data_IF_886838131631
#
_entry.id   IF_886838131631
#
_cell.length_a   1.000
_cell.length_b   1.000
_cell.length_c   1.000
_cell.angle_alpha   90.00
_cell.angle_beta   90.00
_cell.angle_gamma   90.00
#
_symmetry.space_group_name_H-M   'P 1'
#
loop_
_entity.id
_entity.type
_entity.pdbx_description
1 polymer ?
#
# COMPACT_ATOMS: atom_id res chain seq x y z
N UNK A 1 6.50 -14.52 -12.76
CA UNK A 1 6.67 -16.07 -12.84
C UNK A 1 5.56 -16.41 -13.90
N UNK A 2 5.53 -17.45 -14.63
CA UNK A 2 4.62 -17.86 -15.28
C UNK A 2 3.41 -18.73 -14.98
N UNK A 3 2.07 -18.53 -15.15
CA UNK A 3 1.06 -19.29 -15.30
C UNK A 3 0.44 -19.94 -15.99
N UNK A 4 0.45 -21.39 -16.02
CA UNK A 4 0.11 -21.97 -16.92
C UNK A 4 -0.87 -23.14 -16.58
N UNK A 5 -1.83 -23.62 -17.71
CA UNK A 5 -2.78 -24.39 -17.35
C UNK A 5 -3.02 -26.06 -17.85
N UNK A 6 -1.69 -26.45 -18.37
CA UNK A 6 -1.30 -27.55 -19.21
C UNK A 6 -1.21 -28.36 -18.52
N UNK A 7 -0.68 -29.83 -19.01
CA UNK A 7 0.32 -31.07 -18.20
C UNK A 7 1.38 -30.49 -17.93
N UNK A 8 1.93 -30.88 -16.90
CA UNK A 8 3.89 -30.47 -16.50
C UNK A 8 4.24 -31.34 -16.79
N UNK A 9 5.58 -30.91 -17.44
CA UNK A 9 6.59 -31.77 -17.72
C UNK A 9 7.76 -31.10 -16.72
N UNK A 10 7.94 -32.34 -15.44
CA UNK A 10 9.12 -32.27 -14.73
C UNK A 10 8.78 -31.11 -13.85
N UNK A 11 7.50 -30.82 -13.40
CA UNK A 11 7.34 -29.87 -12.33
C UNK A 11 7.40 -30.97 -10.99
N UNK A 12 7.31 -30.04 -9.84
CA UNK A 12 7.25 -30.63 -8.55
C UNK A 12 5.69 -30.14 -8.33
N UNK A 13 5.33 -31.98 -8.60
CA UNK A 13 3.60 -31.88 -7.36
C UNK A 13 3.51 -31.13 -6.45
N UNK A 14 2.64 -30.46 -6.16
CA UNK A 14 1.87 -29.79 -4.46
C UNK A 14 1.33 -30.34 -3.68
N UNK A 15 1.23 -31.17 -3.14
CA UNK A 15 0.31 -32.09 -2.16
C UNK A 15 0.20 -31.14 -0.95
N UNK A 16 -1.54 -30.51 -0.44
CA UNK A 16 -1.26 -30.05 0.65
C UNK A 16 -2.26 -31.48 1.79
N UNK A 17 -1.40 -31.33 3.08
CA UNK A 17 -1.67 -32.85 4.00
C UNK A 17 -2.10 -31.82 5.12
N UNK A 18 -2.59 -32.36 5.61
CA UNK A 18 -3.71 -32.03 7.54
C UNK A 18 -2.14 -32.50 8.44
N UNK A 19 -1.88 -31.22 9.39
CA UNK A 19 -1.06 -31.57 10.30
C UNK A 19 -0.43 -30.42 9.64
N UNK A 20 0.79 -30.09 10.89
CA UNK A 20 1.75 -28.74 10.57
C UNK A 20 2.64 -29.47 9.58
N UNK A 21 3.01 -30.96 9.50
CA UNK A 21 4.27 -31.34 8.64
C UNK A 21 4.67 -30.96 7.46
N UNK A 22 5.27 -30.00 6.59
CA UNK A 22 6.03 -30.15 5.74
C UNK A 22 7.15 -30.95 5.41
N UNK A 23 7.14 -31.70 4.42
CA UNK A 23 8.15 -32.12 3.66
C UNK A 23 8.39 -32.62 2.16
N UNK A 24 9.58 -32.87 1.41
CA UNK A 24 9.64 -33.19 -0.01
C UNK A 24 9.69 -34.46 0.16
N UNK A 25 8.90 -35.28 -0.78
CA UNK A 25 8.81 -37.06 -0.77
C UNK A 25 9.28 -37.06 -2.12
N UNK A 26 10.49 -37.81 -2.41
CA UNK A 26 10.50 -38.69 -4.09
C UNK A 26 10.50 -40.15 -3.78
N UNK A 27 8.86 -40.21 -5.02
CA UNK A 27 8.59 -41.80 -4.91
C UNK A 27 9.08 -42.54 -5.88
N UNK A 28 9.20 -43.57 -5.72
CA UNK A 28 9.98 -44.86 -6.45
C UNK A 28 10.44 -44.35 -7.95
N UNK A 29 9.52 -43.71 -8.72
CA UNK A 29 9.89 -43.58 -10.42
C UNK A 29 10.58 -42.28 -10.00
N UNK A 30 11.08 -41.20 -9.18
CA UNK A 30 12.03 -40.41 -9.46
C UNK A 30 10.88 -38.78 -9.32
N UNK A 31 9.66 -38.80 -9.15
CA UNK A 31 8.80 -38.14 -8.68
C UNK A 31 8.51 -37.09 -7.59
N UNK A 32 9.62 -35.94 -7.54
CA UNK A 32 9.19 -35.33 -6.29
C UNK A 32 7.73 -34.59 -6.04
N UNK A 33 7.87 -34.59 -4.91
CA UNK A 33 6.57 -34.38 -4.21
C UNK A 33 6.57 -33.33 -3.13
N UNK A 34 6.50 -31.89 -3.30
CA UNK A 34 6.09 -30.92 -2.03
C UNK A 34 4.77 -30.82 -1.26
N UNK A 35 5.18 -31.34 -0.03
CA UNK A 35 4.09 -31.99 0.80
C UNK A 35 4.03 -30.83 1.79
N UNK A 36 2.93 -30.05 2.04
CA UNK A 36 2.68 -28.93 2.76
C UNK A 36 1.77 -28.55 4.37
N UNK A 37 2.29 -29.17 5.18
CA UNK A 37 1.35 -28.89 6.24
C UNK A 37 0.52 -27.69 6.37
N UNK A 38 -1.06 -27.70 6.64
CA UNK A 38 -1.71 -27.02 6.45
C UNK A 38 -2.59 -26.86 7.79
N UNK A 39 -2.29 -27.62 8.17
CA UNK A 39 -2.94 -27.81 10.10
C UNK A 39 -4.01 -28.30 9.87
N UNK A 40 -5.25 -28.32 10.73
CA UNK A 40 -6.87 -28.88 10.78
C UNK A 40 -7.38 -28.29 9.62
N UNK A 41 -7.81 -29.24 8.73
CA UNK A 41 -8.45 -28.52 7.42
C UNK A 41 -9.45 -27.93 8.04
N UNK A 42 -10.44 -28.07 8.96
CA UNK A 42 -11.66 -27.42 9.36
C UNK A 42 -11.30 -25.55 9.87
N UNK A 43 -10.25 -25.69 10.42
CA UNK A 43 -9.74 -24.50 10.73
C UNK A 43 -10.04 -23.55 10.00
N UNK A 44 -9.57 -24.16 8.22
CA UNK A 44 -8.85 -23.17 7.32
C UNK A 44 -10.24 -21.91 7.21
N UNK A 45 -9.42 -20.94 6.99
CA UNK A 45 -10.59 -19.24 6.97
C UNK A 45 -9.86 -18.91 5.65
N UNK A 46 -10.48 -17.47 5.23
CA UNK A 46 -9.66 -17.01 4.58
C UNK A 46 -8.64 -16.40 4.73
N UNK A 47 -8.54 -16.21 5.85
CA UNK A 47 -6.81 -16.00 6.70
C UNK A 47 -5.53 -16.74 6.36
N UNK A 48 -6.45 -17.49 6.82
CA UNK A 48 -5.72 -19.17 6.64
C UNK A 48 -4.66 -19.50 5.09
N UNK A 49 -5.58 -19.55 4.17
CA UNK A 49 -5.49 -19.86 2.89
C UNK A 49 -4.64 -18.52 2.45
N UNK A 50 -4.25 -17.50 2.46
CA UNK A 50 -3.85 -16.41 2.23
C UNK A 50 -2.15 -16.91 2.85
N UNK A 51 -1.87 -17.57 3.73
CA UNK A 51 -0.65 -17.75 4.03
C UNK A 51 -0.18 -19.15 3.72
N UNK A 52 -1.36 -20.05 3.57
CA UNK A 52 -1.00 -21.02 2.63
C UNK A 52 -0.04 -21.12 1.44
N UNK A 53 -1.23 -20.30 0.68
CA UNK A 53 -0.73 -19.95 -0.58
C UNK A 53 0.87 -19.58 -1.01
N UNK A 54 0.97 -18.71 0.21
CA UNK A 54 2.61 -17.88 0.34
C UNK A 54 3.18 -18.72 1.25
N UNK A 55 3.09 -19.69 1.70
CA UNK A 55 3.85 -21.02 2.51
C UNK A 55 4.55 -22.14 1.54
N UNK A 56 3.39 -22.26 0.24
CA UNK A 56 3.84 -23.15 -0.76
C UNK A 56 5.01 -22.60 -1.57
N UNK A 57 5.04 -21.46 -2.25
CA UNK A 57 6.13 -20.73 -2.70
C UNK A 57 7.61 -20.44 -1.82
N UNK A 58 7.13 -20.10 -0.67
CA UNK A 58 8.24 -19.72 0.31
C UNK A 58 9.14 -21.07 0.26
N UNK A 59 8.49 -22.13 0.39
CA UNK A 59 9.10 -23.96 0.78
C UNK A 59 9.86 -23.77 -0.46
N UNK A 60 9.10 -23.98 -1.66
CA UNK A 60 9.47 -24.27 -3.26
C UNK A 60 10.60 -23.26 -3.15
N UNK A 61 10.92 -21.99 -3.26
CA UNK A 61 12.61 -20.96 -3.46
C UNK A 61 13.72 -22.16 -2.43
N UNK A 62 13.00 -22.10 -0.91
CA UNK A 62 13.98 -22.56 0.05
C UNK A 62 14.53 -23.88 -0.32
N UNK A 63 13.82 -24.82 -1.41
CA UNK A 63 14.25 -26.18 -2.00
C UNK A 63 14.98 -25.98 -3.76
N UNK A 64 15.00 -24.27 -4.00
CA UNK A 64 15.02 -24.31 -5.40
C UNK A 64 14.09 -24.81 -6.45
N UNK A 65 12.95 -25.34 -5.95
CA UNK A 65 12.17 -25.75 -6.93
C UNK A 65 11.47 -25.02 -8.38
N UNK A 66 11.73 -24.88 -9.35
CA UNK A 66 11.64 -23.83 -10.25
C UNK A 66 10.24 -23.96 -11.23
N UNK A 67 9.97 -24.95 -10.87
CA UNK A 67 8.20 -25.65 -11.35
C UNK A 67 7.89 -26.21 -10.62
N UNK A 68 6.38 -25.54 -10.45
CA UNK A 68 4.84 -26.17 -9.51
C UNK A 68 4.18 -26.53 -10.35
N UNK A 69 3.37 -28.11 -9.91
CA UNK A 69 2.32 -28.26 -10.61
C UNK A 69 0.95 -28.53 -9.18
N UNK A 70 0.09 -27.45 -9.35
CA UNK A 70 -0.37 -27.40 -8.15
C UNK A 70 -2.15 -27.71 -8.74
N UNK A 71 -2.49 -28.75 -8.12
CA UNK A 71 -4.20 -28.90 -8.03
C UNK A 71 -5.17 -28.11 -7.65
N UNK A 72 -5.91 -27.08 -8.28
CA UNK A 72 -6.65 -25.91 -8.04
C UNK A 72 -7.61 -26.03 -6.93
N UNK A 73 -8.29 -27.51 -6.89
CA UNK A 73 -9.12 -28.03 -6.00
C UNK A 73 -8.58 -28.36 -4.44
N UNK A 74 -7.45 -28.71 -4.49
CA UNK A 74 -6.60 -28.49 -3.09
C UNK A 74 -6.96 -27.47 -2.21
N UNK A 75 -6.98 -26.31 -3.21
CA UNK A 75 -7.25 -24.85 -2.51
C UNK A 75 -8.86 -24.68 -2.06
N UNK A 76 -9.47 -25.27 -2.39
CA UNK A 76 -11.43 -25.34 -1.88
C UNK A 76 -11.86 -26.14 -0.73
N UNK A 77 -11.54 -24.67 0.55
CA UNK A 77 -11.60 -25.73 1.63
C UNK A 77 -13.04 -25.45 2.11
N UNK A 78 -14.07 -26.44 3.22
CA UNK A 78 -15.37 -25.86 3.70
C UNK A 78 -15.41 -24.20 4.40
N UNK A 79 -14.10 -23.90 4.75
CA UNK A 79 -14.50 -22.62 5.30
C UNK A 79 -14.23 -21.62 4.36
N UNK A 80 -14.07 -21.54 2.79
CA UNK A 80 -14.00 -20.90 1.97
C UNK A 80 -14.46 -21.14 0.96
N UNK A 81 -16.20 -22.05 1.20
CA UNK A 81 -17.14 -21.88 0.09
C UNK A 81 -18.09 -20.71 -0.45
N UNK A 82 -17.89 -19.74 0.41
CA UNK A 82 -18.23 -18.42 -0.50
C UNK A 82 -17.31 -17.82 -1.42
N UNK A 83 -15.70 -18.53 -1.58
CA UNK A 83 -15.02 -17.89 -2.55
C UNK A 83 -15.56 -18.54 -4.16
N UNK A 84 -15.80 -17.60 -5.06
CA UNK A 84 -16.29 -18.00 -5.94
C UNK A 84 -14.30 -18.44 -6.80
N UNK A 85 -14.66 -19.21 -7.82
CA UNK A 85 -13.70 -19.84 -8.58
C UNK A 85 -12.48 -18.71 -9.20
N UNK A 86 -13.20 -17.64 -9.45
CA UNK A 86 -12.85 -16.39 -10.44
C UNK A 86 -11.65 -15.72 -9.29
N UNK A 87 -12.20 -15.87 -8.13
CA UNK A 87 -12.03 -15.05 -6.60
C UNK A 87 -11.12 -15.53 -6.16
N UNK A 88 -10.65 -16.67 -6.18
CA UNK A 88 -9.89 -18.27 -5.43
C UNK A 88 -8.49 -17.87 -6.76
N UNK A 89 -8.87 -18.17 -8.16
CA UNK A 89 -7.60 -18.05 -8.54
C UNK A 89 -6.56 -16.64 -8.28
N UNK A 90 -7.61 -15.87 -8.10
CA UNK A 90 -7.43 -14.15 -8.21
C UNK A 90 -6.18 -14.20 -6.80
N UNK A 91 -6.75 -14.73 -5.41
CA UNK A 91 -5.90 -15.02 -4.46
C UNK A 91 -4.52 -15.75 -4.64
N UNK A 92 -5.08 -16.46 -5.24
CA UNK A 92 -3.38 -17.78 -5.50
C UNK A 92 -2.87 -16.92 -5.95
N UNK A 93 -2.95 -15.81 -7.30
CA UNK A 93 -2.01 -16.00 -8.03
C UNK A 93 -1.10 -14.43 -8.16
N UNK A 94 -2.16 -13.91 -6.42
CA UNK A 94 -1.88 -12.49 -6.19
C UNK A 94 -0.66 -13.40 -4.86
N UNK A 95 -1.19 -14.21 -4.32
CA UNK A 95 -0.15 -14.35 -3.45
C UNK A 95 1.03 -15.25 -3.76
N UNK A 96 1.12 -16.30 -4.58
CA UNK A 96 1.87 -16.77 -4.97
C UNK A 96 2.99 -15.98 -6.34
N UNK A 97 2.41 -14.71 -6.20
CA UNK A 97 3.37 -14.17 -7.12
C UNK A 97 4.12 -13.03 -6.25
N UNK A 98 3.38 -12.70 -5.08
CA UNK A 98 3.81 -11.80 -3.62
C UNK A 98 5.07 -12.81 -2.88
N UNK A 99 4.41 -13.74 -2.65
CA UNK A 99 5.64 -14.57 -1.87
C UNK A 99 6.63 -15.14 -2.51
N UNK A 100 6.92 -14.63 -3.82
CA UNK A 100 8.01 -15.48 -4.73
C UNK A 100 8.74 -14.37 -5.16
N UNK A 101 8.30 -12.73 -4.45
CA UNK A 101 9.31 -11.64 -4.59
C UNK A 101 10.22 -11.48 -3.68
N UNK A 102 11.41 -11.36 -4.24
CA UNK A 102 12.81 -10.88 -2.99
C UNK A 102 12.98 -9.17 -3.34
N UNK A 103 13.46 -8.38 -2.35
CA UNK A 103 14.35 -7.12 -3.13
C UNK A 103 15.56 -7.70 -3.34
N UNK A 104 15.78 -7.37 -4.65
CA UNK A 104 17.42 -8.43 -4.65
C UNK A 104 18.07 -7.13 -5.64
N UNK A 105 17.90 -5.75 -5.89
CA UNK A 105 18.40 -4.66 -6.74
C UNK A 105 19.95 -4.73 -6.31
N UNK A 106 20.32 -4.48 -5.32
CA UNK A 106 21.75 -4.30 -4.39
C UNK A 106 22.17 -5.67 -4.42
N UNK A 107 21.48 -7.08 -4.33
CA UNK A 107 22.66 -8.38 -3.95
C UNK A 107 23.53 -8.24 -5.72
N UNK A 108 24.81 -9.29 -4.85
CA UNK A 108 24.99 -9.84 -6.19
C UNK A 108 24.59 -11.33 -6.38
N UNK A 109 24.57 -11.53 -7.56
CA UNK A 109 23.64 -12.82 -7.89
C UNK A 109 24.75 -13.98 -7.66
N UNK A 110 23.75 -15.44 -6.36
CA UNK A 110 24.90 -16.03 -6.63
C UNK A 110 25.24 -16.85 -8.21
N UNK A 111 26.50 -17.91 -7.85
CA UNK A 111 26.78 -18.49 -9.16
C UNK A 111 25.42 -18.75 -10.05
N UNK A 112 24.86 -20.26 -9.30
CA UNK A 112 23.55 -20.73 -9.70
C UNK A 112 22.33 -19.79 -9.46
N UNK A 113 22.45 -18.39 -9.78
CA UNK A 113 21.39 -17.80 -9.58
C UNK A 113 20.46 -17.32 -8.08
N UNK A 114 19.70 -16.42 -7.98
CA UNK A 114 18.48 -16.56 -7.33
C UNK A 114 17.27 -17.73 -7.23
N UNK A 115 17.12 -18.37 -5.78
CA UNK A 115 16.28 -19.51 -6.18
C UNK A 115 14.69 -18.49 -6.14
N UNK A 116 13.76 -19.16 -7.21
CA UNK A 116 12.87 -18.54 -7.97
C UNK A 116 11.96 -19.30 -8.53
N UNK A 117 10.56 -19.87 -8.61
CA UNK A 117 9.62 -20.81 -8.90
C UNK A 117 9.07 -19.48 -10.31
N UNK A 118 10.10 -20.30 -11.39
CA UNK A 118 9.79 -19.43 -12.66
C UNK A 118 8.33 -19.97 -13.06
N UNK A 119 7.69 -20.86 -13.13
CA UNK A 119 6.63 -21.75 -13.50
C UNK A 119 5.63 -22.08 -12.94
N UNK A 120 4.38 -22.09 -12.78
CA UNK A 120 3.14 -23.01 -11.97
C UNK A 120 2.06 -23.46 -12.63
N UNK A 121 2.21 -24.71 -12.76
CA UNK A 121 1.00 -25.72 -13.57
C UNK A 121 -0.26 -25.38 -12.81
N UNK A 122 -1.54 -24.99 -12.76
CA UNK A 122 -2.58 -25.10 -12.20
C UNK A 122 -3.28 -26.41 -12.77
N UNK A 123 -3.79 -27.13 -12.40
CA UNK A 123 -4.52 -28.59 -12.77
C UNK A 123 -6.29 -28.28 -12.34
N UNK A 124 -6.69 -28.68 -13.36
CA UNK A 124 -8.48 -28.37 -13.09
C UNK A 124 -8.95 -26.70 -12.46
N UNK A 125 -8.14 -25.98 -13.24
CA UNK A 125 -8.66 -24.73 -13.17
C UNK A 125 -9.81 -24.61 -13.84
N UNK A 126 -11.15 -23.78 -13.55
CA UNK A 126 -12.31 -23.83 -13.96
C UNK A 126 -12.08 -22.18 -15.60
N UNK A 127 -12.91 -21.76 -16.28
CA UNK A 127 -12.75 -21.19 -16.69
C UNK A 127 -12.30 -19.65 -16.14
N UNK A 128 -13.30 -19.41 -15.04
CA UNK A 128 -13.07 -18.16 -14.38
C UNK A 128 -12.47 -17.89 -13.58
N UNK A 129 -11.86 -19.06 -13.04
CA UNK A 129 -10.47 -19.44 -12.13
C UNK A 129 -9.09 -18.69 -12.96
N UNK A 130 -9.24 -19.54 -14.41
CA UNK A 130 -8.49 -19.01 -15.23
C UNK A 130 -8.47 -16.91 -15.58
N UNK A 131 -9.76 -16.34 -15.78
CA UNK A 131 -9.43 -14.89 -15.55
C UNK A 131 -9.36 -14.52 -13.97
N UNK A 132 -9.21 -15.13 -13.08
CA UNK A 132 -9.15 -14.60 -11.73
C UNK A 132 -7.46 -14.92 -11.74
N UNK A 133 -6.88 -15.64 -11.87
CA UNK A 133 -4.96 -15.64 -12.39
C UNK A 133 -4.54 -14.34 -12.46
N UNK A 134 -5.37 -14.63 -14.10
CA UNK A 134 -4.83 -13.47 -15.13
C UNK A 134 -4.94 -12.01 -14.41
N UNK A 135 -5.98 -11.53 -13.41
CA UNK A 135 -6.14 -10.54 -12.92
C UNK A 135 -5.36 -10.31 -11.43
N UNK A 136 -5.34 -11.02 -10.81
CA UNK A 136 -4.24 -11.84 -9.84
C UNK A 136 -2.97 -11.56 -9.78
N UNK A 137 -2.39 -11.97 -11.49
CA UNK A 137 -1.23 -11.77 -11.66
C UNK A 137 -0.97 -10.36 -11.92
N UNK A 138 -1.64 -9.62 -12.62
CA UNK A 138 -1.54 -7.87 -12.99
C UNK A 138 -1.30 -7.06 -10.76
N UNK A 139 -2.67 -7.86 -10.44
CA UNK A 139 -2.39 -6.97 -9.27
C UNK A 139 -1.09 -7.45 -8.17
N UNK A 140 -0.37 -8.64 -8.49
CA UNK A 140 0.77 -8.67 -7.83
C UNK A 140 1.76 -8.29 -8.02
N UNK A 141 2.05 -7.86 -9.54
CA UNK A 141 2.78 -7.23 -10.22
C UNK A 141 3.05 -5.74 -10.07
N UNK A 142 1.73 -4.80 -10.09
CA UNK A 142 2.02 -4.08 -9.31
C UNK A 142 2.32 -3.78 -7.94
N UNK A 143 1.90 -4.78 -6.77
CA UNK A 143 2.26 -4.18 -5.88
C UNK A 143 3.27 -5.04 -5.05
N UNK A 144 4.72 -5.62 -6.18
CA UNK A 144 5.58 -6.04 -6.32
C UNK A 144 6.77 -4.63 -6.86
N UNK A 145 5.75 -4.27 -7.49
CA UNK A 145 6.71 -2.68 -8.24
C UNK A 145 6.49 -1.67 -7.13
N UNK A 146 5.28 -1.56 -6.00
CA UNK A 146 5.18 -0.67 -4.78
C UNK A 146 5.98 -0.93 -4.16
N UNK A 147 6.19 -2.29 -3.62
CA UNK A 147 7.35 -2.85 -2.71
C UNK A 147 8.57 -2.38 -3.13
N UNK A 148 9.43 -2.49 -4.11
CA UNK A 148 10.22 -2.10 -4.89
C UNK A 148 10.60 -1.12 -4.95
N UNK A 149 9.45 -0.14 -4.79
CA UNK A 149 9.92 1.76 -4.30
C UNK A 149 10.05 1.58 -3.38
N UNK A 150 9.24 1.21 -1.90
CA UNK A 150 9.30 1.65 -0.74
C UNK A 150 10.78 0.59 -0.35
N UNK A 151 10.91 -0.50 -0.47
CA UNK A 151 12.35 -0.59 -0.45
C UNK A 151 13.73 -0.49 -1.05
N UNK A 152 13.41 0.26 -1.81
CA UNK A 152 14.74 1.30 -2.54
C UNK A 152 15.09 2.32 -1.55
N UNK A 153 16.32 2.34 -1.06
CA UNK A 153 16.67 3.44 -0.04
C UNK A 153 16.96 4.88 -0.14
N UNK A 154 16.41 5.70 0.35
CA UNK A 154 15.83 7.39 0.63
C UNK A 154 16.95 7.90 -0.50
N UNK A 155 18.62 7.66 -0.96
CA UNK A 155 19.36 7.87 -1.59
C UNK A 155 18.71 7.72 -3.04
N UNK A 156 18.44 6.74 -3.61
CA UNK A 156 18.14 5.91 -4.89
C UNK A 156 16.65 5.93 -5.40
N UNK A 157 15.53 6.70 -4.54
CA UNK A 157 14.34 6.83 -4.30
C UNK A 157 14.08 8.61 -3.73
N UNK A 158 14.37 9.33 -4.50
CA UNK A 158 14.46 10.73 -4.04
C UNK A 158 12.88 10.90 -4.66
N UNK A 159 12.28 12.60 -4.29
CA UNK A 159 10.85 12.79 -5.23
C UNK A 159 11.08 12.80 -6.95
N UNK A 160 12.03 12.71 -7.53
CA UNK A 160 12.47 13.25 -9.07
C UNK A 160 12.20 11.56 -9.22
N UNK A 161 12.71 10.64 -8.21
CA UNK A 161 13.15 9.25 -8.98
C UNK A 161 11.54 8.76 -8.96
N UNK A 162 10.40 8.90 -7.51
CA UNK A 162 9.37 8.38 -7.00
C UNK A 162 8.69 9.22 -8.53
N UNK A 163 8.40 10.20 -8.73
CA UNK A 163 7.77 11.09 -9.88
C UNK A 163 8.39 9.89 -11.39
N UNK A 164 9.01 9.87 -11.67
CA UNK A 164 9.48 8.99 -12.87
C UNK A 164 8.79 7.69 -13.16
N UNK A 165 9.21 7.29 -11.73
CA UNK A 165 8.65 5.29 -11.54
C UNK A 165 7.12 5.78 -11.75
N UNK A 166 6.12 6.74 -11.38
CA UNK A 166 4.97 6.67 -11.86
C UNK A 166 4.70 6.86 -13.38
N UNK A 167 5.56 8.19 -13.71
CA UNK A 167 5.23 7.57 -15.56
C UNK A 167 5.39 6.33 -16.10
N UNK A 168 6.74 5.71 -15.81
CA UNK A 168 6.76 4.69 -16.00
C UNK A 168 5.71 3.21 -15.83
N UNK A 169 5.61 3.29 -14.78
CA UNK A 169 4.40 2.52 -14.65
C UNK A 169 3.58 2.30 -14.97
N UNK A 170 2.99 3.40 -15.43
CA UNK A 170 1.63 3.67 -16.22
C UNK A 170 2.06 3.76 -17.63
N UNK A 171 3.20 3.72 -18.25
CA UNK A 171 3.03 3.73 -19.44
C UNK A 171 2.44 2.63 -20.53
N UNK A 172 2.11 3.25 -21.75
CA UNK A 172 1.13 2.07 -22.28
C UNK A 172 -0.44 2.14 -21.84
N UNK A 173 -0.84 2.63 -20.65
CA UNK A 173 -1.92 2.89 -20.11
C UNK A 173 -2.66 4.23 -20.85
N UNK A 174 -3.86 4.05 -20.58
CA UNK A 174 -4.63 5.45 -21.00
C UNK A 174 -4.83 6.53 -19.43
N UNK A 175 -4.06 6.34 -18.75
CA UNK A 175 -4.13 6.95 -17.70
C UNK A 175 -2.59 8.26 -17.79
N UNK A 176 -2.96 9.15 -17.39
CA UNK A 176 -2.36 10.66 -18.25
C UNK A 176 -1.26 10.63 -16.54
N UNK A 177 -0.06 10.90 -16.69
CA UNK A 177 0.76 11.59 -15.61
C UNK A 177 0.89 12.67 -15.30
N UNK A 178 0.37 13.74 -14.88
CA UNK A 178 1.06 14.97 -14.42
C UNK A 178 2.04 15.26 -13.19
N UNK A 179 3.38 15.94 -13.30
CA UNK A 179 4.29 16.05 -12.12
C UNK A 179 4.33 17.41 -11.82
N UNK A 180 4.11 18.43 -10.98
CA UNK A 180 4.20 19.77 -10.66
C UNK A 180 5.26 19.76 -10.57
N UNK A 181 6.09 20.75 -10.63
CA UNK A 181 7.46 21.33 -10.12
C UNK A 181 6.91 22.59 -8.83
N UNK A 182 8.46 22.75 -8.73
CA UNK A 182 8.05 23.88 -7.04
C UNK A 182 7.89 24.99 -7.23
N UNK A 183 7.84 25.77 -8.46
CA UNK A 183 7.30 26.80 -9.30
C UNK A 183 5.90 26.67 -9.08
N UNK A 184 5.42 25.49 -9.80
CA UNK A 184 3.54 25.41 -10.03
C UNK A 184 3.43 25.06 -8.53
N UNK A 185 3.98 24.10 -7.47
CA UNK A 185 3.41 24.36 -6.14
C UNK A 185 3.29 25.47 -5.41
N UNK A 186 4.52 26.69 -5.64
CA UNK A 186 4.45 27.72 -5.08
C UNK A 186 3.16 28.94 -5.93
N UNK A 187 2.92 28.36 -7.62
CA UNK A 187 1.86 29.36 -7.61
C UNK A 187 0.73 28.86 -6.96
N UNK A 188 0.38 27.79 -6.85
CA UNK A 188 -0.80 27.27 -6.17
C UNK A 188 -0.86 27.43 -4.62
N UNK A 189 0.29 28.15 -3.77
CA UNK A 189 0.32 28.17 -2.55
C UNK A 189 0.21 27.44 -2.01
N UNK A 190 0.52 26.10 -2.40
CA UNK A 190 1.18 24.93 -1.23
C UNK A 190 1.66 25.10 -0.05
N UNK A 191 2.13 25.76 0.48
CA UNK A 191 2.85 26.31 1.62
C UNK A 191 3.04 25.46 2.75
N UNK A 192 1.99 24.27 2.59
CA UNK A 192 2.64 23.04 4.02
C UNK A 192 3.82 22.28 2.66
N UNK A 193 3.54 21.86 1.77
CA UNK A 193 4.73 21.06 1.36
C UNK A 193 5.69 21.74 1.04
N UNK A 194 5.73 22.95 0.69
CA UNK A 194 6.96 24.27 0.35
C UNK A 194 7.72 24.47 1.98
N UNK A 195 6.52 24.25 3.02
CA UNK A 195 7.49 24.14 3.93
C UNK A 195 8.65 23.00 4.81
N UNK A 196 7.79 21.42 4.02
CA UNK A 196 8.56 20.41 4.81
C UNK A 196 9.65 20.40 3.49
N UNK A 197 9.83 20.64 2.29
CA UNK A 197 10.63 20.37 1.20
C UNK A 197 12.13 21.45 1.51
N UNK A 198 11.62 22.75 2.62
CA UNK A 198 12.55 23.43 2.49
C UNK A 198 13.78 22.97 3.18
N UNK A 199 14.11 21.65 3.43
CA UNK A 199 15.38 21.59 3.64
C UNK A 199 15.90 20.82 3.19
N UNK A 200 15.43 20.23 2.38
CA UNK A 200 16.08 19.30 0.98
C UNK A 200 16.93 19.79 -0.60
N UNK A 201 17.50 18.78 -0.38
CA UNK A 201 18.59 19.40 -1.79
C UNK A 201 17.80 19.14 -3.01
N UNK A 202 16.85 17.99 -2.69
CA UNK A 202 15.80 17.34 -4.00
C UNK A 202 14.62 17.83 -4.05
N UNK A 203 14.22 18.10 -5.10
CA UNK A 203 13.18 19.01 -5.05
C UNK A 203 11.51 18.83 -5.19
N UNK A 204 10.84 19.21 -4.02
CA UNK A 204 9.56 18.83 -4.80
C UNK A 204 8.88 18.39 -5.66
N UNK A 205 7.62 17.07 -6.06
CA UNK A 205 7.49 16.88 -6.99
C UNK A 205 5.96 16.76 -6.45
N UNK A 206 4.54 17.38 -7.17
CA UNK A 206 3.06 17.35 -6.81
C UNK A 206 2.99 16.13 -8.17
N UNK A 207 2.60 15.21 -7.72
CA UNK A 207 2.23 13.53 -8.80
C UNK A 207 0.67 13.95 -8.89
N UNK A 208 0.05 13.87 -10.09
CA UNK A 208 -1.00 13.37 -10.29
C UNK A 208 -0.85 12.15 -11.17
N UNK A 209 -1.45 11.70 -11.03
CA UNK A 209 -2.35 10.06 -11.97
C UNK A 209 -3.46 10.55 -12.11
N UNK A 210 -4.29 10.41 -13.59
CA UNK A 210 -5.82 10.73 -13.46
C UNK A 210 -5.69 9.58 -14.99
N UNK A 211 -6.64 8.82 -14.03
CA UNK A 211 -7.37 7.87 -15.24
C UNK A 211 -9.28 7.83 -15.29
N UNK A 212 -9.24 8.04 -16.67
CA UNK A 212 -10.44 8.23 -16.66
C UNK A 212 -11.38 7.36 -17.21
N UNK A 213 -11.86 5.77 -16.50
CA UNK A 213 -12.00 4.43 -17.32
C UNK A 213 -13.25 4.75 -17.50
N UNK A 214 -14.59 5.70 -16.90
CA UNK A 214 -15.96 5.74 -17.28
C UNK A 214 -16.40 6.44 -18.17
N UNK A 215 -15.08 7.42 -18.23
CA UNK A 215 -14.80 8.56 -19.62
C UNK A 215 -15.34 9.80 -18.53
N UNK A 216 -14.02 10.97 -18.71
CA UNK A 216 -14.36 12.52 -18.52
C UNK A 216 -15.60 13.05 -18.67
N UNK A 217 -16.03 13.00 -19.40
CA UNK A 217 -17.79 13.37 -19.34
C UNK A 217 -19.08 12.72 -19.09
N UNK A 218 -18.14 11.26 -18.14
CA UNK A 218 -19.48 10.89 -17.48
C UNK A 218 -19.84 11.67 -16.03
N UNK A 219 -21.61 11.30 -15.93
CA UNK A 219 -21.52 11.48 -14.24
C UNK A 219 -20.83 10.96 -12.93
N UNK A 220 -20.19 10.10 -13.46
CA UNK A 220 -19.49 9.66 -12.31
C UNK A 220 -18.05 10.44 -11.81
N UNK A 221 -18.63 10.91 -10.81
CA UNK A 221 -17.81 11.80 -9.96
C UNK A 221 -16.51 11.12 -9.80
N UNK A 222 -15.29 11.34 -9.82
CA UNK A 222 -13.84 10.44 -9.71
C UNK A 222 -13.93 10.39 -8.09
N UNK A 223 -13.26 9.05 -7.71
CA UNK A 223 -12.42 8.46 -6.40
C UNK A 223 -11.18 9.47 -6.89
N UNK A 224 -11.04 9.71 -5.53
CA UNK A 224 -9.68 10.65 -5.24
C UNK A 224 -8.62 9.66 -4.40
N UNK A 225 -7.93 9.09 -4.35
CA UNK A 225 -6.73 8.59 -3.52
C UNK A 225 -5.59 9.66 -3.54
N UNK A 226 -5.00 9.87 -2.27
CA UNK A 226 -4.04 10.93 -1.61
C UNK A 226 -3.18 10.27 -1.13
N UNK A 227 -1.76 9.84 -1.41
CA UNK A 227 -0.76 9.12 -1.09
C UNK A 227 0.21 9.99 0.10
N UNK A 228 0.83 9.67 0.79
CA UNK A 228 2.26 10.17 1.73
C UNK A 228 2.90 9.86 0.86
N UNK A 229 4.09 10.99 0.46
CA UNK A 229 5.06 10.99 -0.43
C UNK A 229 6.55 11.23 0.15
N UNK A 230 6.72 10.82 1.31
CA UNK A 230 8.21 11.15 2.05
C UNK A 230 8.76 10.19 1.56
N UNK A 231 9.35 10.44 0.86
CA UNK A 231 10.83 9.46 -0.15
C UNK A 231 12.15 9.17 1.21
N UNK A 232 12.33 10.11 1.97
CA UNK A 232 12.97 9.86 3.59
C UNK A 232 12.85 10.98 4.41
N UNK A 233 12.48 10.34 5.49
CA UNK A 233 11.80 11.00 6.91
C UNK A 233 13.10 11.08 7.86
N UNK A 234 13.67 11.92 8.49
CA UNK A 234 14.95 12.58 9.29
C UNK A 234 13.97 12.71 10.33
N UNK A 235 13.01 13.12 10.05
CA UNK A 235 12.29 14.05 11.17
C UNK A 235 12.50 15.65 11.00
N UNK A 236 12.93 15.56 10.37
CA UNK A 236 13.49 17.67 10.16
C UNK A 236 14.51 17.79 11.91
N UNK A 237 14.37 19.20 12.28
CA UNK A 237 15.06 19.58 13.06
C UNK A 237 14.63 18.62 14.39
N UNK A 238 13.49 18.58 14.40
CA UNK A 238 13.23 17.18 15.50
C UNK A 238 13.46 15.82 15.49
N UNK A 239 14.82 15.78 15.41
CA UNK A 239 15.68 14.23 14.47
C UNK A 239 15.14 12.85 15.29
N UNK A 240 14.76 12.35 14.72
CA UNK A 240 14.39 10.80 14.67
C UNK A 240 15.25 10.22 15.69
N UNK A 241 15.32 9.38 16.76
CA UNK A 241 16.08 8.74 17.05
C UNK A 241 16.87 7.75 16.78
N UNK A 242 18.10 7.21 16.72
CA UNK A 242 18.87 6.43 15.55
C UNK A 242 18.62 4.88 15.33
N UNK A 243 17.43 4.07 16.21
CA UNK A 243 17.10 3.43 15.34
C UNK A 243 15.80 3.43 14.94
N UNK A 244 15.07 4.70 15.01
CA UNK A 244 13.98 5.28 13.92
C UNK A 244 13.93 5.66 13.11
N UNK A 245 15.45 6.24 12.57
CA UNK A 245 15.30 6.51 11.42
C UNK A 245 15.69 4.68 10.21
N UNK A 246 15.77 3.91 10.47
CA UNK A 246 16.35 2.88 9.96
C UNK A 246 14.93 2.44 9.59
N UNK A 247 14.95 2.36 7.96
CA UNK A 247 13.50 1.97 7.75
C UNK A 247 12.63 3.18 6.95
N UNK A 248 13.16 4.42 7.08
CA UNK A 248 12.42 5.59 6.64
C UNK A 248 12.37 5.79 5.33
N UNK A 249 12.99 4.89 4.59
CA UNK A 249 12.32 5.20 3.16
C UNK A 249 11.14 4.66 2.33
N UNK A 250 10.74 4.18 3.91
CA UNK A 250 9.10 3.15 3.51
C UNK A 250 8.28 4.35 3.88
N UNK A 251 8.77 5.54 4.28
CA UNK A 251 7.89 6.53 4.35
C UNK A 251 6.92 7.34 3.41
N UNK A 252 7.29 7.05 2.33
CA UNK A 252 6.86 7.12 0.78
C UNK A 252 5.37 5.68 0.40
N UNK A 253 5.30 5.07 0.95
CA UNK A 253 4.22 3.74 0.66
C UNK A 253 2.96 3.72 0.71
N UNK A 254 3.17 5.16 0.94
CA UNK A 254 0.94 5.54 0.95
C UNK A 254 1.19 6.15 -0.65
N UNK A 255 1.78 7.11 -0.72
CA UNK A 255 1.54 7.41 -2.41
C UNK A 255 2.34 6.61 -2.91
N UNK A 256 3.32 5.42 -3.24
CA UNK A 256 3.64 4.24 -3.86
C UNK A 256 2.69 3.29 -4.10
N UNK A 257 1.62 3.18 -2.84
CA UNK A 257 0.42 2.33 -2.94
C UNK A 257 -1.22 2.83 -3.98
N UNK A 258 -1.29 4.37 -3.73
CA UNK A 258 -1.71 4.96 -4.70
C UNK A 258 -2.11 5.12 -6.36
N UNK A 259 -0.26 5.70 -6.26
CA UNK A 259 0.19 5.15 -7.97
C UNK A 259 -0.12 3.74 -8.14
N UNK A 260 -0.03 2.46 -7.28
CA UNK A 260 0.05 1.38 -8.22
C UNK A 260 -1.03 0.69 -8.06
N UNK A 261 -2.45 1.55 -7.05
CA UNK A 261 -3.49 1.24 -7.01
C UNK A 261 -3.82 1.69 -8.18
N UNK A 262 -3.64 2.95 -8.85
CA UNK A 262 -4.68 3.47 -10.37
C UNK A 262 -3.94 2.39 -11.82
N UNK A 263 -2.81 2.17 -10.97
CA UNK A 263 -2.24 1.57 -12.70
C UNK A 263 -2.18 0.46 -12.87
N UNK A 264 -3.01 -0.79 -11.37
CA UNK A 264 -4.21 -2.07 -11.45
C UNK A 264 -5.52 -1.66 -12.36
N UNK A 265 -6.15 -0.52 -11.68
CA UNK A 265 -7.19 -0.21 -12.63
C UNK A 265 -7.11 0.40 -13.44
N UNK A 266 -6.31 0.85 -14.51
CA UNK A 266 -6.29 1.15 -15.29
C UNK A 266 -5.40 0.33 -16.46
N UNK A 267 -4.59 -1.10 -16.15
CA UNK A 267 -4.64 -2.07 -16.33
C UNK A 267 -5.21 -3.13 -16.72
N UNK A 268 -6.38 -2.80 -15.63
CA UNK A 268 -7.57 -4.46 -15.41
C UNK A 268 -8.94 -3.61 -16.60
N UNK A 269 -8.66 -2.06 -16.83
CA UNK A 269 -9.49 -1.51 -17.65
C UNK A 269 -10.65 -1.25 -17.28
N UNK A 270 -11.25 -0.73 -16.18
CA UNK A 270 -12.45 -1.17 -15.14
C UNK A 270 -12.83 0.28 -15.63
N UNK A 271 -13.91 0.88 -15.71
CA UNK A 271 -14.85 1.45 -16.22
C UNK A 271 -15.36 2.35 -14.46
N UNK A 272 -14.11 2.68 -14.26
CA UNK A 272 -14.43 3.68 -12.97
C UNK A 272 -13.23 4.61 -12.99
N UNK A 273 -13.38 6.02 -12.56
CA UNK A 273 -13.01 7.41 -12.33
C UNK A 273 -12.13 7.49 -11.47
N UNK A 274 -10.57 7.35 -11.79
CA UNK A 274 -9.74 7.03 -10.38
C UNK A 274 -8.80 7.97 -10.45
N UNK A 275 -8.41 9.19 -9.33
CA UNK A 275 -7.14 10.13 -9.67
C UNK A 275 -6.26 9.76 -8.54
N UNK A 276 -4.83 9.79 -8.52
CA UNK A 276 -4.13 9.80 -7.50
C UNK A 276 -3.38 10.78 -7.71
N UNK A 277 -3.07 11.38 -6.23
CA UNK A 277 -2.39 12.63 -5.92
C UNK A 277 -1.37 12.11 -4.84
N UNK A 278 -0.24 12.92 -5.30
CA UNK A 278 1.09 12.03 -4.39
C UNK A 278 1.81 13.47 -3.97
N UNK A 279 1.87 14.20 -2.99
CA UNK A 279 2.48 15.28 -2.33
C UNK A 279 4.32 14.40 -2.13
N UNK A 280 5.40 14.44 -3.07
CA UNK A 280 6.40 13.81 -2.51
C UNK A 280 7.60 14.98 -1.90
N UNK A 281 8.50 14.84 -1.23
CA UNK A 281 9.49 15.38 -0.90
C UNK A 281 10.27 14.59 -0.20
N UNK A 282 11.28 15.38 0.74
CA UNK A 282 12.14 14.60 1.35
C UNK A 282 12.01 15.62 2.88
N UNK A 283 12.16 15.21 3.84
CA UNK A 283 11.79 15.58 5.27
C UNK A 283 13.41 15.71 5.67
N UNK A 284 14.43 16.54 5.31
CA UNK A 284 15.75 16.55 5.59
C UNK A 284 16.11 17.81 7.28
N UNK A 285 17.14 17.17 7.43
CA UNK A 285 18.27 18.13 8.31
C UNK A 285 18.88 19.10 7.51
N UNK A 286 18.51 20.52 7.58
CA UNK A 286 19.46 21.38 6.96
C UNK A 286 19.43 22.83 7.97
N UNK A 287 20.33 23.77 7.03
CA UNK A 287 20.19 24.88 8.03
C UNK A 287 19.23 26.09 7.25
N UNK A 288 18.34 25.31 6.07
CA UNK A 288 16.98 25.75 5.56
C UNK A 288 15.90 25.33 6.11
N UNK A 289 15.78 24.12 6.62
CA UNK A 289 14.67 23.75 6.68
C UNK A 289 13.77 24.06 8.12
N UNK A 290 12.32 23.99 7.64
CA UNK A 290 11.61 24.66 8.49
C UNK A 290 11.77 24.04 10.31
N UNK A 291 11.22 24.95 11.15
CA UNK A 291 11.24 24.77 12.32
C UNK A 291 10.25 24.38 13.22
N UNK A 292 10.34 23.92 14.29
CA UNK A 292 9.15 24.11 15.31
C UNK A 292 9.51 25.95 16.15
N UNK A 293 7.68 26.32 16.21
CA UNK A 293 7.34 27.62 16.23
C UNK A 293 7.12 28.51 14.80
N UNK A 294 7.66 27.52 13.61
CA UNK A 294 7.39 28.29 12.37
C UNK A 294 5.44 28.42 12.29
N UNK A 295 5.35 29.17 11.41
CA UNK A 295 3.67 28.86 11.00
C UNK A 295 3.95 28.95 9.54
N UNK A 296 3.12 27.93 9.03
CA UNK A 296 3.07 28.05 7.77
C UNK A 296 1.29 28.07 7.03
N UNK A 297 1.41 28.36 6.06
CA UNK A 297 -0.10 28.98 5.32
C UNK A 297 -0.05 28.00 4.67
N UNK A 298 -1.09 27.20 4.59
CA UNK A 298 -1.84 26.20 3.49
C UNK A 298 -2.41 26.73 2.33
N UNK A 299 -2.92 25.53 1.25
CA UNK A 299 -3.54 25.81 0.18
C UNK A 299 -4.93 26.51 0.08
N UNK A 300 -5.61 26.20 0.95
CA UNK A 300 -6.98 26.66 1.57
C UNK A 300 -6.60 28.11 2.43
N UNK A 301 -5.69 28.60 2.56
CA UNK A 301 -5.56 29.86 3.62
C UNK A 301 -5.26 29.83 4.90
N UNK A 302 -5.34 28.57 5.29
CA UNK A 302 -5.40 28.04 6.81
C UNK A 302 -3.75 28.32 7.35
N UNK A 303 -4.30 28.84 8.67
CA UNK A 303 -2.14 28.51 9.18
C UNK A 303 -2.17 27.59 10.03
N UNK A 304 -0.89 26.96 10.04
CA UNK A 304 -0.64 26.01 11.07
C UNK A 304 0.80 26.19 11.55
N UNK A 305 0.62 26.27 13.50
CA UNK A 305 1.98 26.16 13.97
C UNK A 305 2.08 24.80 14.01
N UNK A 306 4.06 24.93 13.73
CA UNK A 306 4.38 23.86 13.62
C UNK A 306 5.07 23.41 15.25
N UNK A 307 4.87 22.29 15.63
CA UNK A 307 5.44 22.16 17.11
C UNK A 307 6.53 20.66 16.89
N UNK A 308 6.10 19.94 16.21
CA UNK A 308 7.15 19.10 15.66
C UNK A 308 7.48 18.60 13.81
N UNK A 309 8.41 19.07 13.69
CA UNK A 309 8.84 18.64 12.62
C UNK A 309 8.57 17.41 12.10
N UNK A 310 8.69 16.17 12.88
CA UNK A 310 8.63 14.81 12.89
C UNK A 310 6.97 14.46 12.53
N UNK A 311 6.26 15.32 12.33
CA UNK A 311 4.70 15.36 11.74
C UNK A 311 4.45 16.04 10.62
N UNK A 312 5.46 15.55 10.01
CA UNK A 312 5.90 16.01 8.30
C UNK A 312 4.40 15.39 7.32
N UNK A 313 4.02 14.21 7.76
CA UNK A 313 3.30 13.84 6.67
C UNK A 313 1.54 14.29 6.67
N UNK A 314 1.25 14.40 7.84
CA UNK A 314 -0.09 15.49 7.55
C UNK A 314 -0.09 16.56 7.25
N UNK A 315 1.13 17.47 6.84
CA UNK A 315 1.27 18.63 6.49
C UNK A 315 0.68 18.64 4.95
N UNK A 316 2.04 17.93 4.60
CA UNK A 316 2.05 17.51 2.91
C UNK A 316 0.49 17.08 2.54
N UNK A 317 -0.20 15.94 3.17
CA UNK A 317 -1.18 15.63 2.52
C UNK A 317 -2.69 16.97 2.77
N UNK A 318 -2.12 17.78 3.74
CA UNK A 318 -3.31 18.90 4.02
C UNK A 318 -3.41 19.69 2.34
N UNK A 319 -2.31 20.10 2.12
CA UNK A 319 -2.40 20.68 0.78
C UNK A 319 -2.59 19.69 -0.27
N UNK A 320 -2.45 18.88 -0.25
CA UNK A 320 -2.86 17.46 -1.65
C UNK A 320 -4.56 17.34 -1.06
N UNK A 321 -4.86 17.33 -0.04
CA UNK A 321 -6.52 16.81 0.18
C UNK A 321 -7.01 18.39 -0.20
N UNK A 322 -6.57 19.53 0.18
CA UNK A 322 -6.96 20.48 -0.49
C UNK A 322 -7.13 20.90 -2.38
N UNK A 323 -6.21 20.04 -2.70
CA UNK A 323 -5.83 19.73 -4.28
C UNK A 323 -7.04 19.31 -5.04
N UNK A 324 -7.16 18.16 -3.99
CA UNK A 324 -8.42 17.28 -4.41
C UNK A 324 -9.69 17.78 -4.56
N UNK A 325 -10.12 18.48 -3.92
CA UNK A 325 -11.59 19.43 -4.23
C UNK A 325 -11.82 20.01 -5.47
N UNK A 326 -10.48 19.92 -6.27
CA UNK A 326 -10.56 20.59 -7.96
C UNK A 326 -11.40 19.58 -8.81
N UNK A 327 -11.39 18.14 -8.00
CA UNK A 327 -12.15 16.71 -9.13
C UNK A 327 -13.74 17.04 -8.52
N UNK A 328 -14.25 17.46 -7.79
CA UNK A 328 -15.39 16.98 -7.05
C UNK A 328 -15.71 15.86 -6.81
N UNK A 329 -14.74 15.26 -5.92
CA UNK A 329 -15.07 14.03 -5.76
C UNK A 329 -16.08 13.47 -5.42
N UNK A 330 -16.65 12.13 -5.60
CA UNK A 330 -17.52 11.53 -4.60
C UNK A 330 -16.88 10.62 -3.12
N UNK A 331 -15.80 10.10 -3.07
CA UNK A 331 -14.79 9.44 -2.21
C UNK A 331 -13.48 9.96 -2.61
N UNK A 332 -12.97 10.43 -1.16
CA UNK A 332 -11.59 10.79 -1.33
C UNK A 332 -11.38 9.60 -0.11
N UNK A 333 -9.67 9.25 -0.23
CA UNK A 333 -9.19 7.82 0.67
C UNK A 333 -7.83 8.65 0.47
N UNK A 334 -7.41 8.94 2.12
CA UNK A 334 -6.23 9.07 1.77
C UNK A 334 -5.40 8.08 2.57
N UNK A 335 -3.83 7.74 2.16
CA UNK A 335 -2.60 6.20 2.51
C UNK A 335 -1.94 7.25 2.89
N UNK A 336 -1.53 6.39 4.41
CA UNK A 336 -0.10 7.20 4.87
C UNK A 336 0.48 6.51 5.77
N UNK A 337 1.97 6.23 5.77
CA UNK A 337 2.62 5.96 7.49
C UNK A 337 2.87 6.69 8.23
N UNK A 338 1.52 7.39 8.42
CA UNK A 338 1.54 8.71 9.42
C UNK A 338 1.73 8.39 10.66
N UNK A 339 1.66 7.68 11.79
CA UNK A 339 1.88 7.56 13.09
C UNK A 339 2.60 6.08 13.31
N UNK A 340 3.62 6.53 14.22
CA UNK A 340 3.66 5.55 15.30
C UNK A 340 2.77 5.00 16.54
N UNK A 341 1.94 5.67 17.00
CA UNK A 341 0.64 5.43 17.52
C UNK A 341 -0.16 4.37 17.23
N UNK A 342 -0.44 4.32 15.84
CA UNK A 342 -1.19 3.13 15.38
C UNK A 342 -0.64 1.99 15.22
N UNK A 343 0.50 1.89 15.10
CA UNK A 343 1.70 0.78 15.67
C UNK A 343 1.77 -0.03 16.98
N UNK A 344 1.70 1.35 17.91
CA UNK A 344 1.41 0.54 19.62
C UNK A 344 -0.17 0.25 19.74
N UNK A 345 -0.88 1.07 18.77
CA UNK A 345 -2.23 0.56 19.18
C UNK A 345 -2.79 -0.40 18.63
N UNK A 346 -2.55 -1.12 17.19
CA UNK A 346 -3.12 -2.01 16.73
C UNK A 346 -1.80 -3.15 16.42
N UNK A 347 -0.63 -3.25 17.10
CA UNK A 347 0.60 -3.56 16.41
C UNK A 347 0.98 -3.66 14.89
N UNK A 348 1.25 -4.98 14.79
CA UNK A 348 1.82 -5.26 12.95
C UNK A 348 1.09 -5.76 12.28
N UNK A 349 -0.29 -5.93 12.85
CA UNK A 349 -0.89 -6.59 12.11
C UNK A 349 -2.81 -6.32 11.15
N UNK A 350 -2.98 -5.06 11.18
CA UNK A 350 -3.62 -4.49 11.05
C UNK A 350 -3.81 -2.83 10.64
N UNK A 351 -3.75 -2.14 10.16
CA UNK A 351 -3.85 -0.56 9.74
C UNK A 351 -4.85 0.00 10.56
N UNK A 352 -5.07 1.42 10.43
CA UNK A 352 -5.76 2.18 11.39
C UNK A 352 -6.31 2.77 10.18
N UNK A 353 -8.22 2.73 9.74
CA UNK A 353 -8.99 3.43 9.71
C UNK A 353 -9.54 4.95 10.40
N UNK A 354 -9.53 5.27 9.98
CA UNK A 354 -10.40 6.72 10.67
C UNK A 354 -11.62 7.46 9.39
N UNK A 355 -12.79 7.62 9.70
CA UNK A 355 -14.41 8.49 9.21
C UNK A 355 -15.11 8.27 10.05
N UNK A 356 -15.62 9.52 9.16
CA UNK A 356 -16.88 10.31 9.80
C UNK A 356 -18.00 9.32 9.02
N UNK A 357 -17.96 8.80 8.30
CA UNK A 357 -18.81 8.09 7.63
C UNK A 357 -19.46 6.31 8.20
N UNK A 358 -20.19 5.75 8.93
CA UNK A 358 -20.44 4.68 9.35
C UNK A 358 -20.39 3.28 8.10
N UNK A 359 -21.30 4.05 7.21
CA UNK A 359 -21.29 3.16 5.88
C UNK A 359 -20.04 2.89 5.30
N UNK A 360 -18.94 3.57 5.10
CA UNK A 360 -18.12 3.90 4.50
C UNK A 360 -16.60 3.08 5.40
N UNK A 361 -16.64 2.92 6.88
CA UNK A 361 -16.17 2.24 7.65
C UNK A 361 -16.25 0.82 7.83
N UNK A 362 -17.65 0.27 7.91
CA UNK A 362 -18.29 -0.78 8.02
C UNK A 362 -17.71 -1.71 6.51
N UNK A 363 -17.56 -0.64 5.08
CA UNK A 363 -17.48 -1.41 3.87
C UNK A 363 -15.57 -1.71 3.96
N UNK A 364 -15.14 -0.79 4.34
CA UNK A 364 -13.71 -0.99 4.50
C UNK A 364 -13.11 -1.82 5.03
N UNK A 365 -14.08 -2.01 6.63
CA UNK A 365 -13.52 -3.42 7.09
C UNK A 365 -13.70 -4.99 6.47
N UNK A 366 -14.53 -4.63 5.92
CA UNK A 366 -15.53 -6.39 5.16
C UNK A 366 -14.52 -6.38 3.88
N UNK A 367 -13.96 -5.27 2.92
CA UNK A 367 -13.19 -5.32 2.11
C UNK A 367 -11.85 -5.74 2.66
N UNK A 368 -11.28 -5.28 4.13
CA UNK A 368 -10.07 -5.79 4.44
C UNK A 368 -10.27 -7.25 4.64
N UNK A 369 -11.02 -8.04 5.17
CA UNK A 369 -11.43 -9.19 5.69
C UNK A 369 -11.09 -10.08 4.24
N UNK A 370 -11.91 -9.51 3.18
CA UNK A 370 -11.66 -10.21 1.77
C UNK A 370 -10.35 -9.57 0.99
N UNK A 371 -10.26 -8.80 1.04
CA UNK A 371 -8.67 -8.80 0.10
C UNK A 371 -7.52 -9.09 0.93
N UNK A 372 -7.83 -9.44 2.26
CA UNK A 372 -6.52 -10.14 3.62
C UNK A 372 -5.60 -8.76 3.86
N UNK A 373 -6.03 -7.51 3.60
CA UNK A 373 -5.14 -6.25 4.45
C UNK A 373 -6.20 -6.05 5.45
N UNK A 374 -5.91 -6.36 6.72
CA UNK A 374 -6.81 -6.07 7.38
C UNK A 374 -7.12 -5.01 7.78
N UNK A 375 -8.17 -4.06 8.36
CA UNK A 375 -8.35 -2.36 9.14
C UNK A 375 -8.91 -2.97 9.99
N UNK A 376 -8.97 -1.64 10.77
CA UNK A 376 -9.20 -1.12 12.43
C UNK A 376 -9.42 0.08 12.83
N UNK A 377 -11.04 0.00 12.78
CA UNK A 377 -11.40 2.00 12.96
C UNK A 377 -10.94 2.58 14.48
N UNK A 378 -10.45 4.19 14.25
CA UNK A 378 -10.01 4.75 15.24
C UNK A 378 -11.17 5.90 15.50
N UNK A 379 -11.40 6.59 16.48
CA UNK A 379 -12.59 7.67 16.29
C UNK A 379 -12.02 8.75 15.96
N UNK A 380 -12.83 9.43 15.55
CA UNK A 380 -13.16 11.13 14.75
C UNK A 380 -13.88 12.19 15.44
N UNK A 381 -14.15 11.68 16.94
CA UNK A 381 -14.98 12.44 17.71
C UNK A 381 -14.62 14.12 17.51
N UNK A 382 -15.47 14.69 17.71
CA UNK A 382 -15.15 16.49 16.96
C UNK A 382 -14.53 17.21 18.33
N UNK A 383 -14.66 16.36 19.89
CA UNK A 383 -13.75 16.80 20.84
C UNK A 383 -12.44 16.97 20.85
N UNK A 384 -11.86 16.02 20.05
CA UNK A 384 -10.44 15.97 19.63
C UNK A 384 -9.92 17.25 19.00
N UNK A 385 -10.70 17.68 18.67
CA UNK A 385 -10.72 19.22 17.63
C UNK A 385 -10.18 20.03 17.74
N UNK A 386 -10.28 20.42 19.63
CA UNK A 386 -9.15 21.15 20.34
C UNK A 386 -7.89 20.78 20.24
N UNK A 387 -7.60 19.61 20.14
CA UNK A 387 -6.16 18.82 20.40
C UNK A 387 -5.21 19.19 19.48
N UNK A 388 -6.04 19.63 17.87
CA UNK A 388 -5.16 19.94 16.64
C UNK A 388 -5.43 21.59 16.54
N UNK A 389 -5.77 22.50 17.79
CA UNK A 389 -5.62 23.80 17.53
C UNK A 389 -4.17 24.55 17.82
N UNK A 390 -4.25 25.62 17.25
CA UNK A 390 -2.74 26.19 17.18
C UNK A 390 -3.33 27.39 18.46
N UNK A 391 -1.95 27.72 18.89
CA UNK A 391 -2.05 29.07 19.89
C UNK A 391 -2.01 30.29 19.22
N UNK A 392 -1.15 30.39 18.04
CA UNK A 392 -0.92 31.51 17.14
C UNK A 392 -1.18 31.40 16.19
N UNK A 393 -1.90 30.71 15.49
CA UNK A 393 -2.51 29.66 14.22
C UNK A 393 -3.65 29.21 14.36
N UNK A 394 -4.25 28.59 12.82
CA UNK A 394 -5.94 28.46 13.10
C UNK A 394 -5.23 26.65 13.91
N UNK A 395 -4.58 26.21 13.06
CA UNK A 395 -4.49 24.91 13.71
C UNK A 395 -2.96 24.65 14.16
N UNK A 396 -2.55 23.44 14.65
CA UNK A 396 -1.16 23.17 15.28
C UNK A 396 -0.84 21.51 14.30
N UNK A 397 -0.15 21.16 14.01
CA UNK A 397 0.20 20.29 13.79
C UNK A 397 0.88 18.80 14.29
N UNK A 398 1.17 19.49 15.63
CA UNK A 398 1.32 18.18 16.67
C UNK A 398 0.82 19.10 18.01
N UNK A 399 0.54 18.10 18.93
CA UNK A 399 -0.08 18.84 19.93
C UNK A 399 1.26 18.66 21.27
N UNK A 400 1.65 19.91 21.70
CA UNK A 400 2.93 19.76 23.01
C UNK A 400 2.14 18.90 23.77
N UNK A 401 3.81 18.34 24.29
CA UNK A 401 4.06 17.45 25.38
C UNK A 401 3.66 16.32 25.06
N UNK A 402 2.91 15.16 26.00
CA UNK A 402 2.91 13.87 26.08
C UNK A 402 1.62 13.44 25.79
N UNK A 403 0.86 14.07 25.16
CA UNK A 403 -1.09 13.81 25.02
C UNK A 403 -1.00 12.37 24.14
N UNK A 404 -1.73 11.38 25.11
CA UNK A 404 -1.86 9.85 24.29
C UNK A 404 -2.73 10.34 22.85
N UNK A 405 -2.85 9.28 21.90
CA UNK A 405 -3.94 10.04 20.97
C UNK A 405 -3.06 10.20 19.57
N UNK A 406 -1.77 10.06 19.50
CA UNK A 406 -1.64 10.88 18.11
C UNK A 406 -1.56 10.16 16.95
N UNK A 407 -2.56 9.28 16.70
CA UNK A 407 -3.43 8.64 15.81
C UNK A 407 -4.69 9.31 15.30
N UNK A 408 -5.16 9.33 16.63
CA UNK A 408 -6.35 10.41 16.17
C UNK A 408 -5.82 11.43 16.08
N UNK A 409 -4.96 12.22 16.71
CA UNK A 409 -4.28 13.71 15.98
C UNK A 409 -4.26 14.04 14.98
N UNK A 410 -3.54 13.33 14.33
CA UNK A 410 -3.25 12.88 12.67
C UNK A 410 -4.60 13.11 11.90
N UNK A 411 -4.91 11.94 11.97
CA UNK A 411 -6.93 12.10 11.25
C UNK A 411 -7.58 13.23 11.47
N UNK A 412 -7.69 13.65 13.01
CA UNK A 412 -8.24 14.70 13.07
C UNK A 412 -7.57 16.34 12.38
N UNK A 413 -6.31 16.31 12.39
CA UNK A 413 -5.69 17.37 11.40
C UNK A 413 -6.07 17.28 10.22
N UNK A 414 -6.12 15.56 9.50
CA UNK A 414 -6.49 15.44 8.20
C UNK A 414 -8.12 16.09 8.03
N UNK A 415 -9.01 15.78 9.05
CA UNK A 415 -10.19 15.96 8.72
C UNK A 415 -10.75 17.22 8.38
N UNK A 416 -9.38 18.01 8.69
CA UNK A 416 -9.55 19.89 8.68
C UNK A 416 -9.41 20.25 7.02
N UNK A 417 -8.81 19.69 6.50
CA UNK A 417 -9.12 19.52 5.22
C UNK A 417 -9.39 18.63 4.40
N UNK A 418 -10.88 17.69 4.86
CA UNK A 418 -11.22 16.75 4.40
C UNK A 418 -13.05 17.51 4.76
N UNK A 419 -13.71 18.50 4.88
CA UNK A 419 -14.78 19.25 5.47
C UNK A 419 -15.67 19.43 4.15
N UNK A 420 -15.25 19.86 3.01
CA UNK A 420 -15.89 19.56 1.95
C UNK A 420 -16.31 18.60 0.84
N UNK A 421 -15.67 17.09 1.36
CA UNK A 421 -15.74 16.18 0.53
C UNK A 421 -17.42 15.66 1.55
N UNK A 422 -17.88 14.44 0.54
CA UNK A 422 -18.64 13.80 0.64
C UNK A 422 -18.91 12.89 1.46
N UNK A 423 -17.38 12.03 1.07
CA UNK A 423 -17.23 10.53 2.06
C UNK A 423 -15.30 11.25 1.93
N UNK A 424 -15.57 10.72 2.99
CA UNK A 424 -13.78 10.78 3.22
C UNK A 424 -12.97 10.28 4.15
N UNK A 425 -12.11 9.12 3.81
CA UNK A 425 -11.51 8.46 5.30
C UNK A 425 -10.02 8.44 4.87
N UNK A 426 -9.20 8.23 6.03
CA UNK A 426 -7.96 8.05 6.25
C UNK A 426 -7.59 6.30 6.60
N UNK A 427 -6.36 6.02 6.45
CA UNK A 427 -5.74 4.49 6.27
C UNK A 427 -4.18 5.22 6.72
N UNK A 428 -4.51 4.69 8.26
CA UNK A 428 -2.50 4.98 8.95
C UNK A 428 -2.22 3.41 8.20
N UNK A 429 -1.40 3.46 7.49
CA UNK A 429 -0.53 1.91 7.18
C UNK A 429 0.61 1.72 7.62
N UNK A 430 1.09 2.75 8.89
CA UNK A 430 2.41 2.36 9.43
C UNK A 430 2.17 1.21 10.16
N UNK A 431 1.58 0.79 11.09
CA UNK A 431 1.41 -0.68 11.37
C UNK A 431 1.73 -1.61 10.07
N UNK A 432 1.75 -1.62 8.92
CA UNK A 432 1.71 -2.30 7.93
C UNK A 432 2.98 -1.73 6.58
N UNK A 433 4.02 -1.55 7.04
CA UNK A 433 4.55 -0.59 6.30
C UNK A 433 5.71 -1.97 5.66
N UNK A 434 5.71 -2.76 7.10
CA UNK A 434 7.01 -3.99 6.41
C UNK A 434 5.97 -5.23 7.07
N UNK A 435 6.24 -6.32 6.29
CA UNK A 435 6.22 -7.72 6.77
C UNK A 435 6.35 -7.67 7.51
N UNK A 436 5.52 -8.88 8.55
CA UNK A 436 6.06 -9.87 9.73
C UNK A 436 6.22 -11.31 9.20
N UNK A 437 6.95 -12.20 9.84
CA UNK A 437 7.18 -13.51 9.82
C UNK A 437 6.07 -14.61 9.27
N UNK A 438 4.79 -14.19 9.77
CA UNK A 438 3.57 -14.79 9.75
C UNK A 438 2.68 -14.12 8.22
N UNK A 439 3.22 -13.33 7.47
CA UNK A 439 2.96 -12.77 6.84
C UNK A 439 3.14 -13.99 5.35
N UNK A 440 4.26 -14.63 5.74
CA UNK A 440 4.69 -15.59 4.21
C UNK A 440 5.29 -14.55 3.43
N UNK A 441 6.05 -13.54 3.79
CA UNK A 441 6.15 -12.98 2.48
C UNK A 441 8.15 -12.44 3.11
N UNK A 442 8.80 -12.16 1.83
CA UNK A 442 9.85 -11.41 2.13
C UNK A 442 10.17 -10.51 2.92
N UNK A 443 11.13 -10.09 4.06
CA UNK A 443 10.96 -8.96 4.92
C UNK A 443 11.31 -7.63 4.00
N UNK A 444 10.70 -6.79 4.35
CA UNK A 444 10.23 -5.42 3.65
C UNK A 444 9.16 -5.03 3.29
N UNK A 445 8.99 -4.00 2.68
CA UNK A 445 8.03 -3.76 2.10
C UNK A 445 6.83 -4.45 1.82
N UNK A 446 5.24 -4.25 2.59
CA UNK A 446 4.61 -5.11 2.53
C UNK A 446 3.53 -5.11 0.72
N UNK A 447 3.15 -3.61 0.30
CA UNK A 447 2.47 -3.11 -0.65
C UNK A 447 1.22 -2.92 -0.15
N UNK A 448 0.60 -3.00 1.02
CA UNK A 448 -0.15 -2.45 1.50
C UNK A 448 -1.02 -0.66 1.44
N UNK A 449 -2.18 -0.52 1.17
CA UNK A 449 -3.52 -0.94 1.29
C UNK A 449 -3.86 -1.28 -0.24
N UNK A 450 -2.94 -1.70 -1.57
CA UNK A 450 -3.48 -1.96 -2.74
C UNK A 450 -4.23 -3.08 -2.68
N UNK A 451 -4.75 -4.15 -2.07
CA UNK A 451 -5.47 -4.85 -2.29
C UNK A 451 -6.85 -4.54 -2.16
N UNK A 452 -6.44 -3.71 -1.05
CA UNK A 452 -8.33 -2.92 -0.11
C UNK A 452 -8.79 -1.90 -1.02
N UNK A 453 -7.67 -1.05 -1.65
CA UNK A 453 -8.13 0.23 -2.85
C UNK A 453 -8.77 -0.66 -3.66
N UNK A 454 -7.95 -1.35 -4.49
CA UNK A 454 -8.80 -2.33 -5.51
C UNK A 454 -10.14 -2.71 -5.35
N UNK A 455 -10.45 -3.01 -4.32
CA UNK A 455 -11.91 -3.81 -4.22
C UNK A 455 -12.80 -3.07 -3.48
N UNK A 456 -12.35 -1.64 -3.30
CA UNK A 456 -13.26 -0.29 -3.01
C UNK A 456 -13.50 0.06 -4.14
N UNK A 457 -12.79 0.25 -4.82
CA UNK A 457 -12.96 0.79 -6.41
C UNK A 457 -14.04 -0.08 -7.39
N UNK A 458 -13.53 -1.45 -7.28
CA UNK A 458 -14.83 -2.38 -7.90
C UNK A 458 -15.95 -2.07 -7.07
N UNK A 459 -16.02 -2.04 -5.63
CA UNK A 459 -17.24 -2.40 -5.22
C UNK A 459 -18.33 -0.72 -5.30
N UNK A 460 -17.47 0.25 -4.83
CA UNK A 460 -18.24 1.67 -4.89
C UNK A 460 -18.02 2.62 -5.97
#
# INVERSE_FOLDING_TARGET
MKIEFVEPKGAVSVDLVAGDVTRVVEDAHGVVVLKIGIGKVEEITRRKLVTISRKVIRIANEHRFSALSIPFLDFQFAGTKDISDHELGRILAENFEMANYEFRKYKTPPKEGFPTVQSIYIQGATADAKKGFKEGKIIATEINYCRDLANTPGGDMTPTILANSAKLQLKGTSATVTVLSVAEIKKLKMGLILGVDKGSIEPAKFIIVEYWGAGKTSKEKPIVLVGKGITFDTGGINLKPSDALMGMNHDMAGGASVIATVAIIAKLKLKKNVIALVPAVENAVSGSAYRPGDILRAMNGKTVEIFNTDAEGRLILGDALTYAERYDPRLVIDVATLTGAALVALGKRASAIMTRTPSLENLLRDLGEKSGEYVWPLPLWKEYEAEVRGIHADLANATVGRPGGGTINGGIFLAQFAEKFPQWAHIDIAPRMESIPDDMLTKGATGTPIRLLVRLIETF
#
